data_IF_649149056582
#
_entry.id   IF_649149056582
#
_cell.length_a   1.000
_cell.length_b   1.000
_cell.length_c   1.000
_cell.angle_alpha   90.00
_cell.angle_beta   90.00
_cell.angle_gamma   90.00
#
_symmetry.space_group_name_H-M   'P 1'
#
loop_
_entity.id
_entity.type
_entity.pdbx_description
1 polymer ?
#
# COMPACT_ATOMS: atom_id res chain seq x y z
N UNK A 1 7.45 -15.12 -19.92
CA UNK A 1 8.04 -15.50 -18.10
C UNK A 1 7.79 -14.27 -17.63
N UNK A 2 6.96 -14.64 -16.39
CA UNK A 2 7.02 -13.21 -15.66
C UNK A 2 8.22 -12.34 -15.30
N UNK A 3 8.54 -11.58 -15.50
CA UNK A 3 9.87 -11.06 -14.78
C UNK A 3 10.05 -10.51 -13.51
N UNK A 4 8.58 -10.50 -13.54
CA UNK A 4 8.59 -9.36 -11.77
C UNK A 4 8.46 -10.45 -11.02
N UNK A 5 7.65 -11.96 -11.13
CA UNK A 5 7.37 -12.60 -10.58
C UNK A 5 9.03 -13.29 -9.78
N UNK A 6 9.90 -13.46 -10.57
CA UNK A 6 11.25 -14.34 -10.73
C UNK A 6 12.06 -13.76 -9.39
N UNK A 7 12.19 -11.81 -9.43
CA UNK A 7 13.03 -11.61 -8.85
C UNK A 7 12.48 -11.65 -6.94
N UNK A 8 13.65 -12.23 -6.16
CA UNK A 8 13.23 -12.57 -4.84
C UNK A 8 13.53 -10.56 -4.76
N UNK A 9 12.66 -10.93 -3.45
CA UNK A 9 12.03 -9.44 -2.43
C UNK A 9 13.25 -9.68 -0.90
N UNK A 10 14.19 -8.90 -0.93
CA UNK A 10 15.02 -8.55 -0.35
C UNK A 10 14.19 -7.71 1.12
N UNK A 11 14.57 -8.66 2.36
CA UNK A 11 13.92 -8.41 3.52
C UNK A 11 14.81 -7.37 4.45
N UNK A 12 14.74 -6.37 4.65
CA UNK A 12 15.58 -5.33 5.24
C UNK A 12 15.93 -5.39 6.95
N UNK A 13 16.28 -5.22 7.56
CA UNK A 13 16.77 -5.97 8.58
C UNK A 13 15.72 -5.69 10.28
N UNK A 14 14.87 -4.69 9.65
CA UNK A 14 14.13 -4.08 10.81
C UNK A 14 12.46 -4.65 10.10
N UNK A 15 12.65 -5.47 9.25
CA UNK A 15 11.35 -6.06 8.91
C UNK A 15 11.35 -7.56 9.54
N UNK A 16 10.68 -8.15 9.78
CA UNK A 16 10.21 -9.70 10.06
C UNK A 16 8.73 -10.30 8.89
N UNK A 17 9.34 -11.29 8.13
CA UNK A 17 8.31 -12.02 7.53
C UNK A 17 8.26 -13.39 7.54
N UNK A 18 6.62 -13.96 8.12
CA UNK A 18 6.39 -14.93 8.30
C UNK A 18 5.39 -15.67 7.45
N UNK A 19 5.71 -17.09 7.15
CA UNK A 19 4.64 -17.62 6.04
C UNK A 19 3.97 -18.79 7.07
N UNK A 20 2.78 -18.69 6.81
CA UNK A 20 2.02 -19.79 7.41
C UNK A 20 0.96 -19.95 5.99
N UNK A 21 0.62 -21.12 6.36
CA UNK A 21 -0.10 -22.21 5.51
C UNK A 21 -1.23 -20.96 4.97
N UNK A 22 -0.91 -20.51 3.35
CA UNK A 22 -1.54 -19.96 2.87
C UNK A 22 -1.10 -18.41 3.44
N UNK A 23 -0.81 -18.01 4.19
CA UNK A 23 -1.07 -16.73 4.40
C UNK A 23 0.42 -15.76 4.60
N UNK A 24 0.82 -14.93 4.57
CA UNK A 24 2.21 -14.09 4.67
C UNK A 24 1.91 -12.92 5.37
N UNK A 25 2.22 -12.94 6.68
CA UNK A 25 2.82 -11.56 7.64
C UNK A 25 3.73 -11.29 7.61
N UNK A 26 3.59 -9.60 7.18
CA UNK A 26 4.80 -9.10 6.93
C UNK A 26 4.74 -8.05 8.44
N UNK A 27 5.76 -7.58 9.08
CA UNK A 27 5.49 -7.35 10.66
C UNK A 27 6.79 -5.90 10.52
N UNK A 28 7.18 -5.20 10.66
CA UNK A 28 8.11 -3.64 10.70
C UNK A 28 7.64 -2.65 11.27
N UNK A 29 8.33 -2.05 11.06
CA UNK A 29 8.46 -0.48 12.12
C UNK A 29 7.24 0.43 12.46
N UNK A 30 6.13 0.18 11.15
CA UNK A 30 5.41 0.82 11.20
C UNK A 30 4.40 0.44 11.45
N UNK A 31 4.53 -1.03 11.80
CA UNK A 31 3.36 -1.88 11.91
C UNK A 31 3.11 -3.33 11.15
N UNK A 32 2.05 -4.07 11.18
CA UNK A 32 1.86 -5.26 10.71
C UNK A 32 0.88 -5.51 9.41
N UNK A 33 1.44 -6.28 8.68
CA UNK A 33 0.28 -6.22 7.60
C UNK A 33 0.11 -7.94 6.97
N UNK A 34 -0.81 -8.46 6.80
CA UNK A 34 -1.25 -9.79 6.81
C UNK A 34 -1.50 -10.14 5.07
N UNK A 35 -1.38 -10.72 4.28
CA UNK A 35 -1.77 -11.13 2.64
C UNK A 35 -2.19 -12.67 2.57
N UNK A 36 -3.42 -13.26 2.62
CA UNK A 36 -3.36 -14.12 2.08
C UNK A 36 -3.40 -14.55 0.42
N UNK A 37 -2.49 -15.69 0.46
CA UNK A 37 -2.60 -16.29 -1.51
C UNK A 37 -2.85 -17.44 -1.57
N UNK A 38 -3.08 -17.77 -2.75
CA UNK A 38 -3.25 -19.10 -3.50
C UNK A 38 -3.08 -19.92 -4.96
N UNK A 39 -2.47 -21.23 -4.84
CA UNK A 39 -1.71 -21.45 -6.25
C UNK A 39 -0.32 -20.83 -6.76
N UNK A 40 -0.11 -20.47 -5.63
CA UNK A 40 1.48 -20.13 -5.51
C UNK A 40 1.98 -20.40 -4.07
N UNK A 41 3.66 -20.89 -4.48
CA UNK A 41 4.34 -21.12 -2.79
C UNK A 41 4.96 -20.16 -2.91
N UNK A 42 5.03 -19.52 -1.15
CA UNK A 42 5.81 -18.51 -0.46
C UNK A 42 7.26 -19.10 0.00
N UNK A 43 8.20 -18.42 -0.14
CA UNK A 43 8.83 -19.32 0.75
C UNK A 43 10.28 -18.11 1.24
N UNK A 44 10.60 -17.80 2.31
CA UNK A 44 11.72 -16.60 2.92
C UNK A 44 13.07 -17.45 3.14
N UNK A 45 13.90 -17.45 2.36
CA UNK A 45 15.46 -17.92 2.07
C UNK A 45 16.85 -17.13 2.47
N UNK A 46 17.39 -17.26 3.31
CA UNK A 46 18.85 -16.07 3.29
C UNK A 46 18.44 -14.86 3.54
N UNK A 47 17.32 -14.13 3.99
CA UNK A 47 16.87 -12.82 4.49
C UNK A 47 16.50 -12.02 3.17
N UNK A 48 16.06 -13.37 2.14
CA UNK A 48 14.92 -12.78 0.86
C UNK A 48 13.66 -13.66 0.70
N UNK A 49 12.49 -13.04 0.38
CA UNK A 49 11.43 -13.75 -0.01
C UNK A 49 11.18 -14.08 -1.39
N UNK A 50 11.29 -15.58 -1.13
CA UNK A 50 10.96 -16.15 -2.87
C UNK A 50 9.63 -16.56 -3.59
N UNK A 51 8.90 -15.81 -4.93
CA UNK A 51 7.58 -16.69 -4.44
C UNK A 51 7.78 -17.49 -5.97
N UNK A 52 7.38 -18.38 -5.93
CA UNK A 52 7.21 -19.67 -6.62
C UNK A 52 5.77 -20.35 -7.05
N UNK A 53 5.62 -20.31 -8.66
CA UNK A 53 4.63 -21.44 -8.87
C UNK A 53 5.09 -22.20 -9.75
N UNK A 54 3.66 -23.00 -9.29
CA UNK A 54 4.06 -24.91 -10.05
C UNK A 54 4.05 -25.14 -11.66
N UNK A 55 3.07 -24.36 -12.31
CA UNK A 55 3.07 -24.16 -13.56
C UNK A 55 3.35 -22.84 -14.65
N UNK A 56 3.19 -23.00 -15.42
CA UNK A 56 3.60 -21.76 -16.26
C UNK A 56 2.21 -21.05 -17.19
N UNK A 57 0.84 -21.82 -16.85
CA UNK A 57 -0.21 -21.86 -17.21
C UNK A 57 -0.83 -20.03 -16.90
N UNK A 58 -1.36 -19.52 -17.41
CA UNK A 58 -1.72 -18.02 -17.59
C UNK A 58 -2.22 -17.38 -16.27
N UNK A 59 -2.78 -18.09 -15.92
CA UNK A 59 -4.00 -17.46 -14.34
C UNK A 59 -2.50 -17.71 -13.13
N UNK A 60 -1.53 -18.39 -12.98
CA UNK A 60 -0.55 -18.78 -12.52
C UNK A 60 0.48 -17.81 -12.48
N UNK A 61 1.01 -17.26 -13.69
CA UNK A 61 1.92 -16.79 -14.02
C UNK A 61 0.93 -15.42 -13.91
N UNK A 62 0.13 -15.27 -13.85
CA UNK A 62 -0.65 -14.01 -13.07
C UNK A 62 -0.64 -13.13 -11.82
N UNK A 63 -1.17 -14.57 -10.48
CA UNK A 63 -0.67 -14.47 -9.60
C UNK A 63 0.99 -14.65 -8.76
N UNK A 64 1.72 -15.04 -10.01
CA UNK A 64 2.90 -15.37 -9.39
C UNK A 64 3.63 -13.64 -9.22
N UNK A 65 3.04 -12.64 -10.43
CA UNK A 65 3.40 -11.54 -10.06
C UNK A 65 3.02 -10.74 -9.35
N UNK A 66 1.57 -11.05 -9.00
CA UNK A 66 0.43 -10.24 -8.16
C UNK A 66 1.22 -10.59 -6.66
N UNK A 67 1.04 -11.52 -6.61
CA UNK A 67 2.06 -11.63 -4.99
C UNK A 67 2.77 -11.66 -5.15
N UNK A 68 4.13 -11.32 -5.68
CA UNK A 68 5.22 -11.12 -5.75
C UNK A 68 5.14 -9.26 -5.12
N UNK A 69 4.43 -8.92 -6.03
CA UNK A 69 4.27 -6.81 -6.02
C UNK A 69 3.28 -6.94 -4.61
N UNK A 70 2.88 -7.88 -4.65
CA UNK A 70 1.52 -6.94 -2.74
C UNK A 70 2.40 -7.29 -1.93
N UNK A 71 4.01 -8.56 -1.62
CA UNK A 71 4.60 -8.47 -1.05
C UNK A 71 5.52 -7.57 -0.70
N UNK A 72 5.95 -7.51 -2.02
CA UNK A 72 7.22 -5.94 -1.87
C UNK A 72 6.23 -4.65 -1.30
N UNK A 73 4.92 -4.72 -1.47
CA UNK A 73 4.46 -3.22 -1.05
C UNK A 73 4.54 -3.18 0.22
N UNK A 74 3.65 -4.59 0.77
CA UNK A 74 3.74 -4.67 2.12
C UNK A 74 4.74 -4.61 2.91
N UNK A 75 6.26 -4.87 2.77
CA UNK A 75 7.55 -4.85 2.75
C UNK A 75 8.22 -3.33 2.83
N UNK A 76 7.64 -2.73 1.95
CA UNK A 76 7.92 -0.98 2.02
C UNK A 76 7.10 -0.15 2.37
N UNK A 77 5.28 -0.80 2.69
CA UNK A 77 4.76 -0.15 4.19
C UNK A 77 5.02 -0.40 5.06
N UNK A 78 5.73 -1.53 5.37
CA UNK A 78 6.00 -1.27 6.61
C UNK A 78 6.82 -0.86 7.39
N UNK A 79 7.92 -0.47 6.65
CA UNK A 79 9.31 -0.12 6.45
C UNK A 79 9.44 1.69 6.53
N UNK A 80 9.35 2.00 5.21
CA UNK A 80 9.05 3.94 5.16
C UNK A 80 7.47 4.21 4.76
N UNK A 81 6.42 3.00 4.81
CA UNK A 81 4.93 3.84 4.60
C UNK A 81 5.08 4.32 2.82
N UNK A 82 3.81 4.77 2.68
CA UNK A 82 3.38 5.50 1.41
C UNK A 82 2.83 6.25 1.65
N UNK A 83 3.26 7.60 0.91
CA UNK A 83 2.95 8.56 0.79
C UNK A 83 2.41 9.14 -0.27
N UNK A 84 1.10 9.87 -0.44
CA UNK A 84 0.18 10.24 -2.17
C UNK A 84 -0.30 11.93 -1.52
N UNK A 85 0.15 12.68 -2.29
CA UNK A 85 -0.35 13.77 -2.27
C UNK A 85 -1.35 14.03 -3.37
N UNK A 86 -2.12 14.71 -3.14
CA UNK A 86 -3.53 15.08 -4.24
C UNK A 86 -4.18 16.90 -4.10
N UNK A 87 -3.69 17.33 -5.46
CA UNK A 87 -3.60 18.59 -5.60
C UNK A 87 -5.26 18.95 -5.68
N UNK A 88 -6.23 19.72 -5.64
CA UNK A 88 -7.37 19.84 -5.81
C UNK A 88 -7.70 21.20 -6.41
N UNK A 89 -7.74 21.11 -7.72
CA UNK A 89 -7.86 22.01 -8.81
C UNK A 89 -9.10 22.35 -8.79
N UNK A 90 -9.65 23.58 -9.10
CA UNK A 90 -11.23 24.29 -9.07
C UNK A 90 -11.58 25.62 -8.72
N UNK A 91 -12.14 26.65 -8.99
CA UNK A 91 -12.12 27.80 -8.14
C UNK A 91 -12.99 27.31 -6.85
N UNK A 92 -12.37 28.08 -6.17
CA UNK A 92 -13.00 27.99 -4.75
C UNK A 92 -13.15 26.84 -4.01
N UNK A 93 -12.52 25.36 -4.66
CA UNK A 93 -12.40 24.45 -3.82
C UNK A 93 -11.40 24.95 -2.38
N UNK A 94 -11.86 23.95 -1.26
CA UNK A 94 -10.95 23.89 -0.47
C UNK A 94 -11.01 22.74 0.86
N UNK A 95 -9.86 22.54 1.30
CA UNK A 95 -9.67 21.31 2.47
C UNK A 95 -8.79 21.70 3.32
N UNK A 96 -9.72 21.02 4.70
CA UNK A 96 -9.62 20.77 5.75
C UNK A 96 -9.52 19.68 6.27
N UNK A 97 -8.83 19.56 7.39
CA UNK A 97 -9.10 18.08 8.45
C UNK A 97 -8.70 18.24 10.07
N UNK A 98 -9.91 17.91 10.77
CA UNK A 98 -10.03 17.77 11.85
C UNK A 98 -9.72 16.00 12.30
N UNK A 99 -7.87 15.98 12.98
CA UNK A 99 -7.92 14.88 12.97
C UNK A 99 -7.80 13.78 12.11
N UNK A 100 -8.58 12.69 11.92
CA UNK A 100 -9.12 11.74 10.79
C UNK A 100 -10.58 12.13 10.07
N UNK A 101 -10.73 13.36 10.31
CA UNK A 101 -11.97 13.74 9.41
C UNK A 101 -11.83 14.74 8.22
N UNK A 102 -11.84 14.32 7.00
CA UNK A 102 -11.55 15.01 5.48
C UNK A 102 -12.82 16.09 5.41
N UNK A 103 -12.87 17.13 5.54
CA UNK A 103 -13.98 18.27 4.80
C UNK A 103 -13.44 19.27 3.90
N UNK A 104 -13.91 18.93 2.47
CA UNK A 104 -14.25 19.11 1.49
C UNK A 104 -14.91 19.73 0.27
N UNK A 105 -14.93 21.42 0.18
CA UNK A 105 -15.40 22.33 0.01
C UNK A 105 -15.28 21.81 -2.03
N UNK A 106 -16.31 21.44 -2.50
CA UNK A 106 -16.12 21.02 -4.02
C UNK A 106 -16.88 21.64 -4.81
N UNK A 107 -17.54 22.83 -4.59
CA UNK A 107 -18.31 23.81 -5.12
C UNK A 107 -19.92 23.53 -5.20
N UNK A 108 -19.73 22.13 -4.37
CA UNK A 108 -21.34 22.26 -3.79
C UNK A 108 -22.39 22.95 -2.96
N UNK A 109 -23.60 22.91 -3.06
CA UNK A 109 -24.30 23.78 -1.95
C UNK A 109 -24.23 22.96 -0.45
N UNK A 110 -23.26 22.00 -0.63
CA UNK A 110 -22.21 21.69 1.06
C UNK A 110 -21.57 20.86 0.90
N UNK A 111 -20.87 20.98 2.27
CA UNK A 111 -19.35 20.54 2.11
C UNK A 111 -19.31 19.00 1.99
N UNK A 112 -18.49 18.10 1.64
CA UNK A 112 -18.23 16.68 1.73
C UNK A 112 -17.25 16.44 3.00
N UNK A 113 -17.95 15.61 3.78
CA UNK A 113 -17.02 14.95 4.79
C UNK A 113 -16.62 13.47 4.90
N UNK A 114 -15.64 13.25 5.13
CA UNK A 114 -15.07 11.51 4.97
C UNK A 114 -13.88 11.52 6.14
N UNK A 115 -14.85 10.00 6.46
CA UNK A 115 -14.00 9.71 7.65
C UNK A 115 -12.93 9.19 6.86
N UNK A 116 -11.60 9.13 7.50
CA UNK A 116 -10.78 8.01 7.05
C UNK A 116 -9.54 7.40 8.04
N UNK A 117 -10.23 6.07 7.54
CA UNK A 117 -9.69 4.69 8.32
C UNK A 117 -8.10 5.00 9.05
N UNK A 118 -8.21 4.52 10.57
CA UNK A 118 -7.36 4.84 11.63
C UNK A 118 -5.59 4.84 10.87
N UNK A 119 -5.27 3.88 10.10
CA UNK A 119 -4.28 3.24 9.38
C UNK A 119 -3.75 4.39 8.40
N UNK A 120 -4.74 5.49 8.19
CA UNK A 120 -3.95 6.25 7.08
C UNK A 120 -4.14 7.89 7.88
N UNK A 121 -2.68 8.62 7.98
CA UNK A 121 -3.13 10.08 8.80
C UNK A 121 -2.90 10.82 7.20
N UNK A 122 -4.21 11.79 7.23
CA UNK A 122 -4.44 12.96 6.31
C UNK A 122 -3.92 13.60 6.68
N UNK A 123 -2.99 14.99 5.90
CA UNK A 123 -2.67 16.20 5.99
C UNK A 123 -3.34 17.19 4.84
N UNK A 124 -3.61 18.61 5.65
CA UNK A 124 -4.26 19.16 4.61
C UNK A 124 -3.39 20.44 4.64
N UNK A 125 -2.88 21.09 3.09
CA UNK A 125 -2.48 22.03 3.18
C UNK A 125 -2.81 23.36 2.01
N UNK A 126 -3.28 24.37 3.06
CA UNK A 126 -4.00 25.66 1.73
C UNK A 126 -3.04 26.57 2.17
N UNK A 127 -2.62 27.08 1.06
CA UNK A 127 -1.65 28.37 0.85
C UNK A 127 -2.43 29.52 0.14
N UNK A 128 -2.94 30.95 0.48
CA UNK A 128 -3.21 31.88 -0.25
C UNK A 128 -2.80 31.92 -1.90
N UNK A 129 -4.19 31.83 -2.74
CA UNK A 129 -3.41 31.83 -4.05
C UNK A 129 -3.20 30.52 -4.85
N UNK A 130 -2.91 28.77 -3.92
CA UNK A 130 -2.41 27.98 -4.71
C UNK A 130 -3.58 27.17 -4.26
N UNK A 131 -3.47 25.69 -5.07
CA UNK A 131 -4.53 24.61 -4.92
C UNK A 131 -4.23 24.24 -3.88
N UNK A 132 -5.63 23.52 -3.29
CA UNK A 132 -5.29 23.09 -1.82
C UNK A 132 -4.39 21.48 -2.39
N UNK A 133 -3.84 21.27 -1.29
CA UNK A 133 -2.81 19.89 -1.62
C UNK A 133 -3.69 18.76 -0.06
N UNK A 134 -3.91 17.68 -0.15
CA UNK A 134 -4.18 16.65 0.56
C UNK A 134 -3.12 15.69 0.58
#
# INVERSE_FOLDING_TARGET
MSRIGKNPITIPADVTVTVNEGVVVVKGKLGELSQSYSDVTVKVEEGQVIVERSSDAKDLRSKHGLYRSLINNMIVGVTEGFTKSLELVGVGYRASNQGQVLDLALGFSHNIVLDIVSEVTVETISEKGKNPIV
#
